data_IF_947178165099
#
_entry.id   IF_947178165099
#
_cell.length_a   1.000
_cell.length_b   1.000
_cell.length_c   1.000
_cell.angle_alpha   90.00
_cell.angle_beta   90.00
_cell.angle_gamma   90.00
#
_symmetry.space_group_name_H-M   'P 1'
#
loop_
_entity.id
_entity.type
_entity.pdbx_description
1 polymer ?
#
# COMPACT_ATOMS: atom_id res chain seq x y z
N UNK A 1 -58.05 -21.85 78.31
CA UNK A 1 -58.47 -20.35 77.73
C UNK A 1 -57.19 -19.50 78.11
N UNK A 2 -56.49 -18.83 77.10
CA UNK A 2 -55.97 -17.61 77.53
C UNK A 2 -54.60 -17.56 77.83
N UNK A 3 -53.02 -17.17 77.13
CA UNK A 3 -52.78 -16.46 76.40
C UNK A 3 -51.05 -16.21 76.67
N UNK A 4 -50.44 -16.30 76.27
CA UNK A 4 -49.19 -15.93 75.31
C UNK A 4 -48.43 -14.66 76.13
N UNK A 5 -47.37 -14.56 76.72
CA UNK A 5 -46.58 -13.47 76.68
C UNK A 5 -44.41 -14.34 76.28
N UNK A 6 -44.06 -14.17 75.40
CA UNK A 6 -42.81 -13.25 74.85
C UNK A 6 -41.89 -13.13 75.64
N UNK A 7 -40.81 -13.32 75.02
CA UNK A 7 -39.32 -12.96 74.81
C UNK A 7 -38.31 -13.72 74.21
N UNK A 8 -38.09 -12.73 72.87
CA UNK A 8 -36.98 -12.32 72.84
C UNK A 8 -36.05 -12.94 72.25
N UNK A 9 -35.22 -13.86 71.65
CA UNK A 9 -34.69 -13.86 70.05
C UNK A 9 -33.21 -12.62 70.58
N UNK A 10 -32.02 -13.81 70.36
CA UNK A 10 -30.70 -13.11 70.29
C UNK A 10 -30.19 -14.25 68.97
N UNK A 11 -30.38 -14.02 67.80
CA UNK A 11 -29.71 -14.13 66.91
C UNK A 11 -28.71 -13.65 66.22
N UNK A 12 -26.89 -13.67 66.59
CA UNK A 12 -26.39 -12.84 65.91
C UNK A 12 -26.04 -12.71 64.07
N UNK A 13 -26.74 -12.36 63.41
CA UNK A 13 -26.45 -12.08 61.98
C UNK A 13 -25.10 -11.38 61.76
N UNK A 14 -24.22 -12.24 61.19
CA UNK A 14 -22.71 -12.05 60.78
C UNK A 14 -22.84 -11.71 59.37
N UNK A 15 -22.79 -10.26 58.80
CA UNK A 15 -22.74 -10.10 57.44
C UNK A 15 -21.22 -9.96 57.11
N UNK A 16 -21.48 -11.10 56.15
CA UNK A 16 -20.03 -11.34 55.17
C UNK A 16 -20.77 -9.81 54.17
N UNK A 17 -19.18 -9.18 54.45
CA UNK A 17 -19.58 -7.68 52.72
C UNK A 17 -18.15 -8.54 51.70
N UNK A 18 -18.49 -8.98 50.86
CA UNK A 18 -17.84 -9.23 49.82
C UNK A 18 -17.61 -8.38 49.09
N UNK A 19 -16.37 -7.73 49.06
CA UNK A 19 -15.75 -6.71 48.45
C UNK A 19 -14.96 -7.44 46.90
N UNK A 20 -16.33 -7.47 46.20
CA UNK A 20 -15.52 -7.68 44.62
C UNK A 20 -14.83 -6.98 44.75
N UNK A 21 -13.52 -6.71 44.77
CA UNK A 21 -12.70 -5.56 43.58
C UNK A 21 -13.07 -6.32 42.04
N UNK A 22 -14.05 -5.33 41.38
CA UNK A 22 -14.19 -5.32 39.91
C UNK A 22 -13.39 -4.73 39.57
N UNK A 23 -11.62 -4.80 39.47
CA UNK A 23 -10.79 -4.26 38.62
C UNK A 23 -11.41 -3.79 37.15
N UNK A 24 -12.14 -2.71 37.22
CA UNK A 24 -12.27 -1.81 36.01
C UNK A 24 -10.96 -2.28 35.02
N UNK A 25 -10.99 -3.06 34.20
CA UNK A 25 -10.34 -3.31 32.72
C UNK A 25 -10.81 -1.94 31.98
N UNK A 26 -10.67 -0.85 32.05
CA UNK A 26 -10.94 0.24 31.11
C UNK A 26 -10.46 -0.30 29.86
N UNK A 27 -10.73 -1.17 29.11
CA UNK A 27 -10.97 -1.18 27.71
C UNK A 27 -10.93 0.39 27.05
N UNK A 28 -9.71 0.80 27.32
CA UNK A 28 -9.11 2.14 26.07
C UNK A 28 -9.91 1.43 24.62
N UNK A 29 -11.11 2.33 24.45
CA UNK A 29 -11.55 2.19 23.16
C UNK A 29 -10.66 3.30 22.45
N UNK A 30 -9.22 2.32 22.23
CA UNK A 30 -8.34 3.30 21.53
C UNK A 30 -9.51 3.88 19.99
N UNK A 31 -9.83 5.24 20.21
CA UNK A 31 -10.27 5.90 18.79
C UNK A 31 -9.10 5.76 17.86
N UNK A 32 -9.72 5.65 16.08
CA UNK A 32 -8.91 5.97 15.22
C UNK A 32 -8.27 6.88 15.42
N UNK A 33 -7.26 7.19 15.41
CA UNK A 33 -6.39 8.84 15.54
C UNK A 33 -6.58 9.10 13.84
N UNK A 34 -6.73 10.52 13.84
CA UNK A 34 -6.76 11.03 12.64
C UNK A 34 -5.81 11.90 12.94
N UNK A 35 -5.08 11.78 11.70
CA UNK A 35 -4.05 12.80 11.49
C UNK A 35 -4.32 13.80 9.92
N UNK A 36 -4.13 15.08 10.32
CA UNK A 36 -4.67 15.73 9.48
C UNK A 36 -3.43 16.06 8.63
N UNK A 37 -3.70 16.12 7.05
CA UNK A 37 -2.85 15.45 5.89
C UNK A 37 -2.44 16.97 5.67
N UNK A 38 -3.19 18.04 6.05
CA UNK A 38 -2.60 19.49 5.88
C UNK A 38 -1.79 20.10 6.75
N UNK A 39 -1.71 20.07 8.21
CA UNK A 39 -0.94 20.26 9.09
C UNK A 39 0.55 20.10 8.94
N UNK A 40 1.07 20.51 8.69
CA UNK A 40 3.14 20.28 8.80
C UNK A 40 3.62 19.31 8.08
N UNK A 41 2.29 19.86 6.99
CA UNK A 41 2.94 19.33 5.52
C UNK A 41 4.35 20.00 4.58
N UNK A 42 4.60 19.33 3.55
CA UNK A 42 6.02 19.58 2.75
C UNK A 42 6.41 18.81 1.93
N UNK A 43 6.04 19.42 0.39
CA UNK A 43 6.24 19.23 -0.68
C UNK A 43 7.91 18.98 -1.17
N UNK A 44 8.32 17.90 -1.13
CA UNK A 44 9.57 17.22 -2.79
C UNK A 44 9.24 17.63 -4.55
N UNK A 45 9.09 18.95 -4.41
CA UNK A 45 9.43 18.95 -6.00
C UNK A 45 9.81 18.11 -6.81
N UNK A 46 9.43 17.27 -8.26
CA UNK A 46 10.37 16.54 -8.91
C UNK A 46 10.96 17.48 -10.08
N UNK A 47 11.83 17.26 -11.00
CA UNK A 47 12.31 18.43 -12.04
C UNK A 47 10.97 18.66 -12.87
N UNK A 48 11.02 19.76 -13.34
CA UNK A 48 10.14 20.56 -14.47
C UNK A 48 9.67 19.77 -15.72
N UNK A 49 8.26 19.77 -16.01
CA UNK A 49 7.96 18.61 -17.19
C UNK A 49 7.91 16.89 -16.07
N UNK A 50 8.05 16.66 -15.03
CA UNK A 50 8.00 15.41 -14.85
C UNK A 50 7.20 15.45 -13.54
N UNK A 51 6.44 13.97 -13.34
CA UNK A 51 5.19 13.87 -12.55
C UNK A 51 4.97 12.42 -12.07
N UNK A 52 4.17 12.28 -11.18
CA UNK A 52 3.68 10.68 -10.77
C UNK A 52 4.83 9.94 -10.00
N UNK A 53 5.01 10.85 -8.77
CA UNK A 53 5.85 9.84 -7.85
C UNK A 53 4.84 8.83 -7.23
N UNK A 54 4.48 7.69 -8.11
CA UNK A 54 3.39 6.56 -7.42
C UNK A 54 3.73 5.81 -6.22
N UNK A 55 5.05 5.28 -6.33
CA UNK A 55 5.66 4.62 -4.87
C UNK A 55 6.85 5.09 -4.29
N UNK A 56 7.02 4.83 -3.53
CA UNK A 56 8.49 5.84 -2.52
C UNK A 56 8.99 4.36 -2.09
N UNK A 57 10.55 4.38 -2.12
CA UNK A 57 11.59 3.25 -1.46
C UNK A 57 12.40 3.99 -0.60
N UNK A 58 13.42 3.82 0.30
CA UNK A 58 14.52 4.03 1.18
C UNK A 58 15.41 2.65 1.23
N UNK A 59 16.28 2.82 0.56
CA UNK A 59 17.64 2.43 0.74
C UNK A 59 18.11 1.54 1.59
N UNK A 60 18.93 0.57 1.56
CA UNK A 60 19.53 -0.31 2.85
C UNK A 60 20.05 0.51 4.05
N UNK A 61 20.60 2.01 3.50
CA UNK A 61 21.08 2.83 4.26
C UNK A 61 20.01 3.89 5.07
N UNK A 62 18.97 3.59 4.61
CA UNK A 62 17.69 4.45 5.08
C UNK A 62 17.84 5.66 4.30
N UNK A 63 18.67 5.99 3.04
CA UNK A 63 18.91 7.21 2.49
C UNK A 63 17.25 7.02 1.08
N UNK A 64 17.43 8.54 0.83
CA UNK A 64 16.03 8.41 -0.01
C UNK A 64 15.09 9.30 -0.23
N UNK A 65 13.86 9.97 -0.13
CA UNK A 65 13.07 8.83 -1.14
C UNK A 65 13.75 8.62 -2.78
N UNK A 66 13.30 7.16 -2.53
CA UNK A 66 13.63 6.87 -4.42
C UNK A 66 11.95 6.93 -4.96
N UNK A 67 11.78 7.43 -6.17
CA UNK A 67 10.55 7.02 -6.78
C UNK A 67 10.24 7.01 -8.40
N UNK A 68 9.40 6.39 -9.02
CA UNK A 68 9.15 5.92 -10.18
C UNK A 68 8.38 7.05 -10.58
N UNK A 69 8.76 7.58 -11.94
CA UNK A 69 8.15 8.87 -12.61
C UNK A 69 7.41 8.52 -13.71
N UNK A 70 6.17 9.48 -14.39
CA UNK A 70 5.74 9.32 -15.36
C UNK A 70 6.39 8.87 -17.10
N UNK A 71 7.40 9.40 -16.79
CA UNK A 71 8.31 9.25 -17.87
C UNK A 71 9.75 7.49 -17.91
N UNK A 72 9.48 6.87 -17.16
CA UNK A 72 10.40 5.35 -16.67
C UNK A 72 11.21 6.35 -15.72
N UNK A 73 11.87 7.12 -15.82
CA UNK A 73 13.11 7.01 -14.70
C UNK A 73 12.90 7.08 -13.13
N UNK A 74 13.75 6.32 -12.48
CA UNK A 74 13.43 6.00 -11.17
C UNK A 74 14.78 7.41 -10.45
N UNK A 75 13.83 8.19 -9.73
CA UNK A 75 14.94 9.57 -9.08
C UNK A 75 14.88 9.10 -7.89
N UNK A 76 16.06 9.79 -7.20
CA UNK A 76 16.90 9.61 -5.88
C UNK A 76 16.81 11.21 -5.33
N UNK A 77 16.33 11.57 -4.33
CA UNK A 77 15.93 12.68 -3.64
C UNK A 77 17.30 12.62 -2.54
N UNK A 78 18.18 13.39 -2.55
CA UNK A 78 19.58 13.97 -2.05
C UNK A 78 19.37 14.56 -1.05
N UNK A 79 18.19 14.90 -0.39
CA UNK A 79 18.88 16.06 0.57
C UNK A 79 18.41 17.76 0.34
N UNK A 80 18.53 17.94 -1.14
CA UNK A 80 18.46 18.84 -1.71
C UNK A 80 17.89 19.15 -3.14
N UNK A 81 18.06 17.70 -3.86
CA UNK A 81 17.65 17.77 -5.21
C UNK A 81 16.86 16.29 -5.46
N UNK A 82 16.16 15.86 -6.47
CA UNK A 82 16.36 14.89 -7.37
C UNK A 82 17.74 14.62 -8.06
N UNK A 83 18.09 13.57 -8.52
CA UNK A 83 18.78 12.95 -9.25
C UNK A 83 18.30 11.43 -9.66
N UNK A 84 18.46 11.58 -11.32
CA UNK A 84 18.22 10.10 -11.54
C UNK A 84 18.89 9.32 -11.59
N UNK A 85 18.49 7.90 -11.05
CA UNK A 85 18.95 7.02 -10.20
C UNK A 85 19.22 5.52 -11.21
N UNK A 86 17.83 5.25 -11.90
CA UNK A 86 17.75 4.29 -12.85
C UNK A 86 16.64 4.64 -13.99
N UNK A 87 16.35 3.72 -15.40
CA UNK A 87 15.85 3.67 -16.06
C UNK A 87 15.34 2.51 -16.25
N UNK A 88 13.73 2.30 -16.13
CA UNK A 88 13.23 0.78 -16.81
C UNK A 88 13.65 0.33 -18.28
N UNK A 89 13.86 1.54 -19.27
CA UNK A 89 13.46 1.27 -20.62
C UNK A 89 15.37 1.47 -20.93
N UNK A 90 16.12 0.24 -21.59
CA UNK A 90 17.41 -0.18 -21.71
C UNK A 90 17.50 0.80 -23.00
N UNK A 91 16.98 0.97 -23.98
CA UNK A 91 17.26 2.13 -25.22
C UNK A 91 16.24 2.99 -25.55
N UNK A 92 16.00 4.12 -24.20
CA UNK A 92 14.55 4.73 -24.36
C UNK A 92 15.59 6.30 -25.26
N UNK A 93 14.38 6.48 -25.93
CA UNK A 93 14.54 7.76 -26.80
C UNK A 93 14.81 8.47 -25.37
N UNK A 94 15.48 9.97 -25.20
CA UNK A 94 15.69 10.50 -24.01
C UNK A 94 14.69 11.64 -24.46
N UNK A 95 14.77 12.12 -25.67
CA UNK A 95 14.15 13.50 -26.00
C UNK A 95 12.81 13.20 -26.19
N UNK A 96 12.24 11.99 -26.55
CA UNK A 96 10.89 11.31 -26.45
C UNK A 96 10.24 11.41 -25.18
N UNK A 97 11.38 10.84 -23.93
CA UNK A 97 10.88 10.40 -22.54
C UNK A 97 10.61 11.37 -22.28
N UNK A 98 12.21 11.68 -21.79
CA UNK A 98 12.73 12.30 -20.59
C UNK A 98 11.78 13.48 -20.27
N UNK A 99 10.45 13.75 -19.12
CA UNK A 99 10.20 14.88 -18.63
C UNK A 99 8.52 14.77 -19.98
N UNK A 100 8.27 13.50 -20.24
CA UNK A 100 7.29 13.27 -20.71
C UNK A 100 6.10 12.80 -20.28
N UNK A 101 4.48 13.61 -19.50
CA UNK A 101 3.80 13.09 -19.15
C UNK A 101 2.17 12.76 -20.31
N UNK A 102 3.05 11.91 -21.50
CA UNK A 102 2.17 11.09 -22.28
C UNK A 102 2.02 10.03 -22.00
N UNK A 103 0.81 9.52 -21.63
CA UNK A 103 0.62 8.16 -21.02
C UNK A 103 0.73 7.57 -22.51
N UNK A 104 0.79 7.66 -23.78
CA UNK A 104 1.50 6.68 -25.14
C UNK A 104 2.77 6.90 -25.03
N UNK A 105 3.47 7.54 -24.39
CA UNK A 105 4.88 7.16 -24.64
C UNK A 105 5.24 6.33 -23.25
N UNK A 106 4.59 6.01 -22.16
CA UNK A 106 5.03 4.71 -21.23
C UNK A 106 5.58 3.64 -22.07
N UNK A 107 4.76 2.75 -23.02
CA UNK A 107 5.06 1.66 -23.92
C UNK A 107 6.15 1.68 -24.10
N UNK A 108 6.89 2.65 -24.04
CA UNK A 108 8.37 3.18 -24.49
C UNK A 108 9.26 3.34 -23.56
N UNK A 109 8.89 4.49 -22.97
CA UNK A 109 9.52 5.09 -22.01
C UNK A 109 9.53 4.38 -20.49
N UNK A 110 8.63 3.74 -20.28
CA UNK A 110 8.33 3.00 -19.09
C UNK A 110 7.25 3.24 -18.06
N UNK A 111 6.81 2.56 -17.02
CA UNK A 111 6.11 3.40 -16.30
C UNK A 111 6.06 2.86 -15.07
N UNK A 112 7.22 2.97 -13.66
CA UNK A 112 7.58 2.24 -12.94
C UNK A 112 6.76 2.48 -11.55
N UNK A 113 5.46 2.17 -11.27
CA UNK A 113 4.62 2.14 -10.22
C UNK A 113 4.94 1.51 -9.02
N UNK A 114 5.96 0.20 -9.09
CA UNK A 114 5.87 -0.31 -7.36
C UNK A 114 7.54 -0.42 -7.31
N UNK A 115 7.86 0.51 -6.03
CA UNK A 115 9.64 -0.05 -5.48
C UNK A 115 9.51 -0.28 -4.07
N UNK A 116 10.65 -1.32 -4.29
CA UNK A 116 10.78 -1.83 -2.67
C UNK A 116 12.33 -2.14 -3.48
N UNK A 117 13.14 -1.64 -1.93
CA UNK A 117 14.49 -2.48 -1.68
C UNK A 117 14.39 -3.59 -0.75
N UNK A 118 15.27 -4.53 -1.36
CA UNK A 118 16.14 -6.04 -0.44
C UNK A 118 16.30 -4.90 0.05
N UNK A 119 16.33 -4.77 1.35
CA UNK A 119 17.45 -4.02 2.26
C UNK A 119 18.72 -5.40 3.07
N UNK A 120 18.49 -5.84 2.77
CA UNK A 120 19.76 -7.24 3.01
C UNK A 120 20.26 -7.32 2.25
N UNK A 121 20.56 -7.29 0.45
CA UNK A 121 21.20 -7.21 -0.68
C UNK A 121 21.46 -6.02 -1.07
N UNK A 122 20.94 -4.77 -0.96
CA UNK A 122 20.49 -3.35 -1.64
C UNK A 122 20.13 -3.34 -2.55
N UNK A 123 19.42 -4.15 -3.32
CA UNK A 123 18.63 -4.18 -4.63
C UNK A 123 17.50 -3.56 -4.23
N UNK A 124 17.18 -2.54 -5.73
CA UNK A 124 15.51 -2.36 -5.78
C UNK A 124 14.80 -2.61 -7.02
N UNK A 125 14.24 -3.69 -6.41
CA UNK A 125 12.64 -4.48 -7.09
C UNK A 125 12.10 -3.08 -7.61
N UNK A 126 11.44 -3.73 -8.92
CA UNK A 126 10.70 -2.48 -9.82
C UNK A 126 9.73 -3.47 -10.47
N UNK A 127 8.13 -2.95 -9.92
CA UNK A 127 7.01 -3.07 -11.15
C UNK A 127 6.59 -2.05 -11.84
N UNK A 128 7.46 -2.45 -13.32
CA UNK A 128 7.06 -1.48 -14.11
C UNK A 128 5.78 -1.93 -15.34
N UNK A 129 5.09 -1.29 -15.49
CA UNK A 129 3.88 -0.95 -15.86
C UNK A 129 3.36 -1.80 -17.42
N UNK A 130 4.87 -1.84 -18.11
CA UNK A 130 5.34 -2.32 -19.29
C UNK A 130 6.26 -3.02 -19.50
N UNK A 131 7.44 -3.20 -18.56
CA UNK A 131 8.61 -3.65 -18.70
C UNK A 131 8.60 -4.65 -17.57
N UNK A 132 7.10 -5.22 -17.26
CA UNK A 132 7.26 -6.32 -16.09
C UNK A 132 8.39 -6.28 -14.64
N UNK A 133 8.49 -7.04 -14.25
CA UNK A 133 9.46 -7.46 -13.06
C UNK A 133 11.14 -6.57 -13.32
N UNK A 134 11.29 -5.69 -12.34
CA UNK A 134 13.18 -5.27 -12.97
C UNK A 134 13.61 -5.13 -11.45
N UNK A 135 14.57 -5.23 -12.16
CA UNK A 135 15.56 -4.62 -10.61
C UNK A 135 16.75 -4.46 -11.36
N UNK A 136 17.42 -3.34 -9.74
CA UNK A 136 18.78 -2.39 -10.11
C UNK A 136 19.45 -2.38 -9.10
N UNK A 137 20.46 -2.73 -9.01
CA UNK A 137 21.69 -2.73 -8.09
C UNK A 137 21.78 -1.32 -6.97
N UNK A 138 22.87 -1.00 -5.88
CA UNK A 138 22.95 -0.22 -5.29
C UNK A 138 23.42 1.68 -6.29
N UNK A 139 24.38 1.09 -7.44
CA UNK A 139 24.51 2.06 -8.20
C UNK A 139 23.71 2.76 -9.23
N UNK A 140 22.87 2.11 -9.41
CA UNK A 140 21.42 2.74 -10.19
C UNK A 140 21.68 2.00 -11.49
N UNK A 141 21.67 3.09 -12.80
CA UNK A 141 21.50 2.66 -14.46
C UNK A 141 20.76 2.12 -14.74
N UNK A 142 20.35 1.12 -15.94
CA UNK A 142 19.63 0.77 -17.13
C UNK A 142 19.42 -0.63 -15.95
N UNK A 143 17.78 -0.85 -15.30
CA UNK A 143 17.53 -1.60 -14.56
C UNK A 143 17.24 -3.26 -15.39
N UNK A 144 17.85 -4.15 -14.76
CA UNK A 144 17.56 -5.25 -15.37
C UNK A 144 16.09 -6.08 -15.21
N UNK A 145 15.65 -6.61 -16.63
CA UNK A 145 14.75 -7.28 -16.29
C UNK A 145 14.62 -8.87 -15.86
N UNK A 146 13.73 -9.24 -15.16
CA UNK A 146 13.88 -10.43 -14.21
C UNK A 146 12.73 -11.34 -14.82
N UNK A 147 11.35 -10.66 -15.30
CA UNK A 147 10.40 -11.41 -15.96
C UNK A 147 9.18 -10.78 -16.63
N UNK A 148 8.98 -10.81 -17.56
CA UNK A 148 7.54 -10.47 -18.60
C UNK A 148 6.25 -11.47 -19.18
N UNK A 149 6.50 -12.54 -18.40
CA UNK A 149 5.49 -13.71 -18.18
C UNK A 149 6.10 -14.61 -17.09
N UNK A 150 4.41 -15.09 -17.33
CA UNK A 150 4.64 -16.07 -15.64
C UNK A 150 5.24 -17.52 -15.99
N UNK A 151 4.81 -18.50 -15.35
CA UNK A 151 5.89 -19.54 -15.53
C UNK A 151 4.65 -20.79 -16.78
N UNK A 152 3.50 -20.23 -17.18
CA UNK A 152 2.67 -20.76 -18.48
C UNK A 152 2.84 -20.19 -19.54
N UNK A 153 3.91 -19.09 -19.43
CA UNK A 153 4.76 -18.10 -20.67
C UNK A 153 3.17 -16.95 -20.70
N UNK A 154 2.39 -16.95 -20.62
CA UNK A 154 1.43 -15.85 -20.20
C UNK A 154 1.86 -14.28 -19.66
N UNK A 155 1.94 -13.27 -20.91
CA UNK A 155 2.99 -11.99 -20.87
C UNK A 155 2.06 -11.05 -19.86
N UNK A 156 2.52 -10.61 -18.79
CA UNK A 156 1.99 -9.35 -18.10
C UNK A 156 1.54 -7.82 -19.23
N UNK A 157 0.35 -7.34 -18.47
CA UNK A 157 -0.29 -6.00 -19.47
C UNK A 157 0.25 -4.80 -18.20
N UNK A 158 0.18 -4.92 -17.10
CA UNK A 158 0.07 -3.30 -15.89
C UNK A 158 0.55 -4.46 -14.65
N UNK A 159 1.95 -4.74 -14.09
CA UNK A 159 2.25 -4.75 -13.17
C UNK A 159 2.24 -3.51 -12.61
N UNK A 160 1.84 -3.34 -11.27
CA UNK A 160 1.92 -2.27 -10.22
C UNK A 160 2.67 -2.32 -8.71
N UNK A 161 2.29 -3.27 -8.14
CA UNK A 161 2.35 -2.91 -6.46
C UNK A 161 3.40 -4.34 -6.63
N UNK A 162 4.71 -3.97 -5.66
CA UNK A 162 5.37 -5.46 -4.92
C UNK A 162 6.23 -4.79 -3.41
N UNK A 163 6.58 -6.71 -3.13
CA UNK A 163 7.06 -6.36 -1.75
C UNK A 163 7.82 -7.41 -2.17
N UNK A 164 9.32 -7.65 -1.47
CA UNK A 164 10.27 -8.76 -1.36
C UNK A 164 10.41 -9.24 0.40
N UNK A 165 10.07 -10.81 -0.02
CA UNK A 165 10.96 -11.19 1.57
C UNK A 165 12.45 -10.99 1.24
N UNK A 166 13.04 -10.90 2.52
CA UNK A 166 14.02 -10.16 2.57
C UNK A 166 15.01 -11.86 2.81
N UNK A 167 14.13 -12.59 3.48
CA UNK A 167 15.43 -13.70 3.61
C UNK A 167 15.96 -14.64 2.31
N UNK A 168 14.80 -14.93 2.07
CA UNK A 168 14.82 -15.71 0.46
C UNK A 168 15.14 -14.86 -0.47
N UNK A 169 14.59 -13.29 -0.40
CA UNK A 169 14.43 -13.03 -1.84
C UNK A 169 13.27 -13.16 -3.45
N UNK A 170 12.75 -13.73 -2.69
CA UNK A 170 10.84 -13.71 -3.37
C UNK A 170 10.41 -12.37 -3.60
N UNK A 171 10.08 -12.48 -4.51
CA UNK A 171 9.24 -11.02 -4.84
C UNK A 171 8.16 -11.53 -4.89
N UNK A 172 6.91 -11.15 -4.31
CA UNK A 172 5.52 -10.98 -4.54
C UNK A 172 4.91 -9.56 -5.01
N UNK A 173 4.00 -9.66 -6.24
CA UNK A 173 3.73 -8.30 -7.08
C UNK A 173 2.50 -8.61 -8.21
N UNK A 174 2.04 -8.33 -7.61
CA UNK A 174 0.28 -7.59 -8.26
C UNK A 174 0.32 -7.21 -10.18
N UNK A 175 -0.47 -8.03 -10.73
CA UNK A 175 -0.68 -7.22 -12.42
C UNK A 175 -2.36 -6.97 -11.78
N UNK A 176 -2.26 -5.73 -12.34
CA UNK A 176 -3.67 -4.67 -11.92
C UNK A 176 -4.98 -5.32 -13.42
N UNK A 177 -4.53 -5.81 -14.12
CA UNK A 177 -5.62 -6.35 -15.18
C UNK A 177 -4.38 -7.47 -16.30
N UNK A 178 -4.81 -8.78 -16.68
CA UNK A 178 -3.95 -9.21 -17.42
C UNK A 178 -4.47 -9.06 -19.01
N UNK A 179 -5.34 -8.11 -19.27
CA UNK A 179 -6.04 -7.14 -20.59
C UNK A 179 -5.79 -6.18 -20.72
N UNK A 180 -6.07 -5.32 -20.11
CA UNK A 180 -5.35 -3.77 -20.57
C UNK A 180 -4.06 -3.35 -20.06
N UNK A 181 -3.79 -2.62 -20.72
CA UNK A 181 -2.29 -1.78 -20.05
C UNK A 181 -2.86 -0.74 -19.31
N UNK A 182 -1.72 -0.12 -18.83
CA UNK A 182 -1.86 0.92 -17.77
C UNK A 182 -2.27 2.41 -18.03
N UNK A 183 -2.07 2.60 -19.98
CA UNK A 183 -2.83 3.53 -20.46
C UNK A 183 -4.21 3.41 -20.77
N UNK A 184 -4.92 1.96 -20.08
CA UNK A 184 -6.00 1.56 -20.62
C UNK A 184 -6.97 1.57 -19.43
N UNK A 185 -6.02 2.33 -18.30
CA UNK A 185 -7.21 1.68 -16.90
C UNK A 185 -8.49 2.71 -16.70
N UNK A 186 -8.50 3.61 -17.24
CA UNK A 186 -10.26 3.95 -17.25
C UNK A 186 -11.04 2.65 -17.66
N UNK A 187 -11.19 1.88 -18.81
CA UNK A 187 -11.82 0.67 -19.48
C UNK A 187 -11.84 -0.55 -18.27
N UNK A 188 -10.85 -0.46 -17.12
CA UNK A 188 -10.96 -1.83 -16.24
C UNK A 188 -12.19 -1.65 -15.34
N UNK A 189 -12.55 -0.75 -14.55
CA UNK A 189 -13.84 -0.87 -13.91
C UNK A 189 -15.40 -1.13 -14.96
N UNK A 190 -15.11 0.17 -15.84
CA UNK A 190 -16.41 0.17 -16.30
C UNK A 190 -16.80 -1.43 -17.47
N UNK A 191 -15.41 -2.31 -18.23
CA UNK A 191 -16.02 -3.51 -18.71
C UNK A 191 -16.32 -4.55 -17.32
N UNK A 192 -15.70 -3.83 -15.99
CA UNK A 192 -16.23 -5.49 -15.06
C UNK A 192 -14.81 -6.24 -15.00
N UNK A 193 -14.10 -5.83 -15.38
CA UNK A 193 -12.48 -6.37 -15.40
C UNK A 193 -12.13 -7.40 -14.49
N UNK A 194 -11.80 -8.45 -14.32
CA UNK A 194 -11.71 -9.41 -12.96
C UNK A 194 -10.37 -9.99 -13.27
N UNK A 195 -9.05 -10.22 -14.12
CA UNK A 195 -8.15 -10.98 -14.62
C UNK A 195 -7.30 -10.38 -13.71
N UNK A 196 -7.15 -9.26 -13.06
CA UNK A 196 -5.66 -8.99 -12.04
C UNK A 196 -5.70 -10.34 -10.79
N UNK A 197 -4.07 -10.35 -10.40
CA UNK A 197 -3.47 -11.23 -10.24
C UNK A 197 -2.52 -10.83 -9.17
N UNK A 198 -2.31 -12.04 -8.44
CA UNK A 198 -1.04 -11.99 -7.49
C UNK A 198 0.06 -13.01 -7.92
N UNK A 199 1.26 -12.69 -7.95
CA UNK A 199 2.35 -13.14 -8.48
C UNK A 199 3.64 -13.42 -7.80
N UNK A 200 4.30 -14.29 -7.56
CA UNK A 200 5.61 -14.51 -6.72
C UNK A 200 6.95 -14.73 -8.06
N UNK A 201 7.99 -14.38 -7.97
CA UNK A 201 8.96 -14.58 -8.74
C UNK A 201 10.02 -15.53 -7.43
N UNK A 202 10.30 -16.44 -8.02
CA UNK A 202 11.89 -16.76 -6.90
C UNK A 202 13.19 -17.05 -7.92
N UNK A 203 14.08 -15.64 -7.21
CA UNK A 203 15.29 -15.51 -8.13
C UNK A 203 15.96 -16.90 -8.28
N UNK A 204 16.02 -18.22 -7.97
CA UNK A 204 16.61 -18.96 -7.24
C UNK A 204 16.35 -19.84 -8.98
N UNK A 205 15.54 -19.74 -9.37
CA UNK A 205 14.93 -20.90 -10.46
C UNK A 205 14.82 -19.80 -11.60
N UNK A 206 14.53 -18.48 -11.60
CA UNK A 206 13.80 -17.54 -12.30
C UNK A 206 12.25 -17.95 -12.72
N UNK A 207 11.42 -18.47 -12.04
CA UNK A 207 10.30 -19.08 -12.17
C UNK A 207 9.24 -17.89 -11.80
N UNK A 208 7.98 -17.51 -12.37
CA UNK A 208 6.93 -16.63 -11.94
C UNK A 208 5.89 -17.43 -11.65
N UNK A 209 5.28 -17.72 -10.53
CA UNK A 209 4.16 -18.52 -10.05
C UNK A 209 2.83 -17.59 -9.75
N UNK A 210 1.98 -17.85 -10.66
CA UNK A 210 0.54 -16.89 -9.98
C UNK A 210 -0.42 -17.88 -8.96
N UNK A 211 0.08 -16.92 -8.09
CA UNK A 211 -0.37 -17.38 -6.55
C UNK A 211 -1.93 -17.27 -6.39
N UNK A 212 -2.91 -16.43 -6.75
CA UNK A 212 -4.53 -15.68 -6.96
C UNK A 212 -4.84 -15.08 -8.02
N UNK A 213 -5.91 -15.24 -8.10
CA UNK A 213 -6.48 -14.74 -9.78
C UNK A 213 -7.38 -14.21 -9.27
N UNK A 214 -8.13 -13.87 -10.41
CA UNK A 214 -9.41 -13.43 -10.28
C UNK A 214 -9.90 -11.98 -9.16
N UNK A 215 -8.74 -11.01 -9.09
CA UNK A 215 -8.72 -9.98 -8.63
C UNK A 215 -9.00 -8.86 -9.19
N UNK A 216 -9.80 -8.17 -8.57
CA UNK A 216 -10.91 -6.74 -9.48
C UNK A 216 -9.52 -5.61 -9.31
N UNK A 217 -8.87 -5.24 -10.58
CA UNK A 217 -8.05 -4.20 -10.22
C UNK A 217 -7.21 -4.48 -9.20
N UNK A 218 -6.59 -5.31 -9.39
CA UNK A 218 -5.05 -5.49 -8.22
C UNK A 218 -3.96 -4.31 -8.30
N UNK A 219 -3.68 -3.52 -6.88
CA UNK A 219 -2.96 -2.59 -6.93
C UNK A 219 -1.75 -3.05 -5.64
N UNK A 220 -1.68 -2.45 -4.69
CA UNK A 220 -0.95 -2.50 -3.66
C UNK A 220 -0.55 -3.99 -3.04
N UNK A 221 0.58 -4.39 -2.83
CA UNK A 221 1.05 -5.98 -1.91
C UNK A 221 1.92 -5.66 -0.96
N UNK A 222 1.81 -6.03 -0.18
CA UNK A 222 2.44 -6.10 0.93
C UNK A 222 2.79 -7.81 1.92
N UNK A 223 3.41 -7.80 2.14
CA UNK A 223 4.25 -9.27 2.78
C UNK A 223 3.88 -8.82 4.47
N UNK A 224 3.77 -9.86 5.10
CA UNK A 224 3.80 -9.80 6.86
C UNK A 224 5.18 -10.22 7.14
N UNK A 225 5.48 -9.28 8.34
CA UNK A 225 6.64 -9.45 8.87
C UNK A 225 7.22 -11.03 9.41
N UNK A 226 6.69 -11.76 9.33
CA UNK A 226 7.16 -12.77 9.51
C UNK A 226 6.67 -14.06 7.87
N UNK A 227 6.63 -13.20 7.15
CA UNK A 227 6.59 -13.91 6.19
C UNK A 227 5.45 -15.13 5.90
N UNK A 228 4.14 -15.16 6.82
CA UNK A 228 3.14 -15.85 6.75
C UNK A 228 1.94 -15.38 5.94
N UNK A 229 2.07 -14.37 5.28
CA UNK A 229 0.22 -13.93 4.22
C UNK A 229 1.28 -12.89 4.10
N UNK A 230 0.59 -12.31 2.66
CA UNK A 230 0.69 -11.19 1.83
C UNK A 230 -0.60 -10.68 1.63
N UNK A 231 -1.09 -9.47 1.81
CA UNK A 231 -2.16 -8.58 1.35
C UNK A 231 -1.91 -7.94 0.49
N UNK A 232 -2.98 -7.60 -0.25
CA UNK A 232 -3.37 -7.10 -1.71
C UNK A 232 -4.50 -6.26 -2.04
N UNK A 233 -4.41 -5.28 -2.59
CA UNK A 233 -5.46 -4.26 -2.67
C UNK A 233 -6.41 -4.52 -3.79
N UNK A 234 -7.44 -4.61 -3.35
CA UNK A 234 -8.92 -5.02 -4.62
C UNK A 234 -9.09 -3.89 -4.88
N UNK A 235 -8.93 -2.77 -5.81
CA UNK A 235 -9.28 -1.17 -6.33
C UNK A 235 -10.60 -1.37 -6.84
N UNK A 236 -11.30 -1.78 -7.01
CA UNK A 236 -12.82 -1.90 -7.51
C UNK A 236 -13.86 -2.50 -6.72
N UNK A 237 -13.20 -3.29 -5.75
CA UNK A 237 -14.38 -3.80 -4.68
C UNK A 237 -14.01 -2.85 -3.37
N UNK A 238 -12.90 -1.78 -3.27
CA UNK A 238 -13.06 -1.25 -2.04
C UNK A 238 -12.43 -2.55 -0.95
N UNK A 239 -11.67 -3.11 -1.20
CA UNK A 239 -10.90 -4.64 0.07
C UNK A 239 -9.69 -4.79 0.05
N UNK A 240 -8.98 -5.42 0.61
CA UNK A 240 -7.95 -5.77 1.42
C UNK A 240 -8.17 -7.17 1.24
N UNK A 241 -7.39 -7.89 0.70
CA UNK A 241 -7.49 -9.57 0.79
C UNK A 241 -5.87 -10.16 1.65
N UNK A 242 -5.94 -10.98 2.12
CA UNK A 242 -4.96 -12.09 3.01
C UNK A 242 -5.29 -13.32 1.95
N UNK A 243 -3.83 -13.32 1.55
CA UNK A 243 -3.36 -14.82 1.14
C UNK A 243 -2.50 -15.35 2.18
N UNK A 244 -2.78 -16.62 2.51
CA UNK A 244 -1.68 -17.24 3.12
C UNK A 244 -1.05 -17.71 2.70
N UNK A 245 0.17 -18.32 2.79
CA UNK A 245 1.79 -18.02 2.17
C UNK A 245 1.98 -19.75 3.06
N UNK A 246 1.40 -19.54 4.60
CA UNK A 246 2.02 -20.76 5.32
C UNK A 246 0.68 -21.16 6.43
N UNK A 247 1.15 -22.30 7.07
CA UNK A 247 0.33 -22.94 8.36
C UNK A 247 -1.00 -23.31 7.71
N UNK A 248 -1.95 -24.07 8.47
CA UNK A 248 -2.96 -24.57 8.14
C UNK A 248 -4.11 -24.01 6.75
N UNK A 249 -3.43 -22.60 6.19
CA UNK A 249 -4.52 -21.98 5.50
C UNK A 249 -3.88 -21.65 3.86
N UNK A 250 -2.47 -21.95 3.94
CA UNK A 250 -1.48 -21.88 3.05
C UNK A 250 -2.33 -22.12 1.52
N UNK A 251 -2.04 -21.42 0.47
CA UNK A 251 -2.76 -20.88 -0.58
C UNK A 251 -4.22 -20.74 -0.71
N UNK A 252 -4.56 -19.85 0.03
CA UNK A 252 -6.10 -19.92 0.52
C UNK A 252 -6.31 -18.35 0.83
N UNK A 253 -6.89 -17.43 0.19
CA UNK A 253 -7.41 -16.32 0.50
C UNK A 253 -8.57 -15.33 1.25
N UNK A 254 -8.56 -14.67 2.38
CA UNK A 254 -9.89 -14.02 2.91
C UNK A 254 -9.71 -12.60 2.92
N UNK A 255 -10.84 -12.08 3.28
CA UNK A 255 -11.32 -11.12 3.59
C UNK A 255 -10.19 -10.32 4.76
N UNK A 256 -9.52 -9.43 4.18
CA UNK A 256 -8.47 -8.84 5.41
C UNK A 256 -9.33 -7.49 6.69
N UNK A 257 -9.40 -6.63 5.36
CA UNK A 257 -10.13 -5.22 5.40
C UNK A 257 -11.21 -4.52 4.45
N UNK A 258 -12.33 -3.75 4.86
CA UNK A 258 -13.01 -3.13 3.80
C UNK A 258 -12.49 -1.59 4.31
N UNK A 259 -12.34 -0.67 3.08
CA UNK A 259 -11.47 0.67 3.06
C UNK A 259 -12.95 1.37 2.46
N UNK A 260 -12.86 2.93 2.51
CA UNK A 260 -14.33 3.40 2.34
C UNK A 260 -13.58 4.39 0.95
N UNK A 261 -12.42 4.05 0.31
CA UNK A 261 -12.25 4.52 -0.76
C UNK A 261 -11.53 3.79 -1.90
N UNK A 262 -11.21 3.62 -2.68
CA UNK A 262 -10.42 2.33 -3.45
C UNK A 262 -8.63 2.30 -2.98
N UNK A 263 -8.84 1.00 -2.52
CA UNK A 263 -7.63 1.12 -2.36
C UNK A 263 -6.24 0.82 -3.34
N UNK A 264 -5.00 1.86 -2.76
CA UNK A 264 -3.90 1.68 -4.09
C UNK A 264 -2.80 1.14 -3.26
N UNK A 265 -1.46 1.47 -3.27
CA UNK A 265 -0.30 1.30 -2.47
C UNK A 265 -0.45 0.30 -0.75
N UNK A 266 0.57 -0.56 -0.83
CA UNK A 266 -0.06 -1.22 1.01
C UNK A 266 1.47 -1.19 0.97
N UNK A 267 1.78 0.26 2.37
CA UNK A 267 3.38 -0.43 2.80
C UNK A 267 3.52 -0.67 4.08
N UNK A 268 4.11 -1.60 4.42
CA UNK A 268 4.09 -1.77 6.39
C UNK A 268 5.38 -0.82 6.48
N UNK A 269 4.99 -1.23 7.49
CA UNK A 269 5.80 -0.11 8.68
C UNK A 269 6.69 -0.83 9.28
N UNK A 270 7.25 -0.67 10.56
CA UNK A 270 8.67 -1.45 11.25
C UNK A 270 8.40 -2.21 12.02
N UNK A 271 6.83 -1.74 12.60
CA UNK A 271 6.21 -2.48 13.70
C UNK A 271 5.18 -3.46 13.21
N UNK A 272 5.19 -3.41 12.05
CA UNK A 272 4.44 -4.60 11.34
C UNK A 272 3.26 -4.31 10.69
N UNK A 273 2.30 -2.76 10.77
CA UNK A 273 1.42 -2.53 10.67
C UNK A 273 1.35 -1.83 9.11
N UNK A 274 0.12 -1.84 8.52
CA UNK A 274 0.06 -1.93 7.24
C UNK A 274 -0.31 -0.35 6.59
N UNK A 275 0.18 0.90 5.79
CA UNK A 275 -0.42 1.62 5.59
C UNK A 275 -1.19 1.37 4.01
N UNK A 276 -2.34 1.32 3.83
CA UNK A 276 -3.43 1.51 2.54
C UNK A 276 -3.40 2.85 1.66
N UNK A 277 -2.76 3.45 0.78
CA UNK A 277 -2.84 4.53 -0.21
C UNK A 277 -4.63 4.55 -0.48
N UNK A 278 -5.58 5.58 0.00
CA UNK A 278 -6.85 5.39 -0.65
C UNK A 278 -7.02 6.48 -1.56
N UNK A 279 -7.28 6.24 -3.48
CA UNK A 279 -7.62 7.07 -3.97
C UNK A 279 -8.60 7.86 -3.54
N UNK A 280 -8.32 9.26 -3.91
CA UNK A 280 -9.05 10.47 -3.80
C UNK A 280 -10.33 10.67 -4.73
N UNK A 281 -9.81 10.34 -5.60
CA UNK A 281 -10.48 10.47 -7.35
C UNK A 281 -11.36 12.02 -7.51
N UNK A 282 -10.62 13.01 -6.88
CA UNK A 282 -11.21 14.39 -7.10
C UNK A 282 -10.63 15.26 -8.35
N UNK A 283 -9.62 14.50 -8.82
CA UNK A 283 -9.06 15.37 -9.86
C UNK A 283 -9.93 14.84 -11.37
N UNK A 284 -10.47 13.59 -11.02
CA UNK A 284 -11.37 13.84 -12.15
C UNK A 284 -12.71 13.71 -12.30
N UNK A 285 -13.28 14.75 -11.55
CA UNK A 285 -14.34 15.05 -11.55
C UNK A 285 -15.74 14.12 -11.26
N UNK A 286 -15.68 12.98 -10.88
CA UNK A 286 -16.15 12.01 -10.39
C UNK A 286 -16.46 11.44 -8.75
N UNK A 287 -17.36 12.99 -8.70
CA UNK A 287 -17.49 12.63 -7.36
C UNK A 287 -18.95 11.59 -6.86
N UNK A 288 -18.41 9.90 -7.14
CA UNK A 288 -19.18 9.39 -6.03
C UNK A 288 -18.85 9.93 -4.74
N UNK A 289 -19.92 10.48 -4.27
CA UNK A 289 -19.62 10.85 -2.80
C UNK A 289 -20.55 10.04 -2.51
N UNK A 290 -19.78 8.61 -1.79
CA UNK A 290 -20.53 7.71 -0.81
C UNK A 290 -20.47 9.12 1.11
N UNK A 291 -21.24 9.39 1.72
CA UNK A 291 -21.50 9.93 2.66
C UNK A 291 -20.30 9.51 3.75
N UNK A 292 -19.13 9.77 4.13
CA UNK A 292 -18.26 8.86 4.53
C UNK A 292 -17.84 9.69 5.95
N UNK A 293 -19.25 10.23 6.50
CA UNK A 293 -19.33 10.62 7.99
C UNK A 293 -18.43 9.84 9.42
N UNK A 294 -18.09 8.97 9.17
CA UNK A 294 -17.39 7.97 10.03
C UNK A 294 -15.91 8.11 10.05
N UNK A 295 -14.88 8.72 9.31
CA UNK A 295 -13.70 8.63 9.22
C UNK A 295 -12.61 9.61 8.90
N UNK A 296 -13.38 11.21 9.04
CA UNK A 296 -12.93 11.90 8.64
C UNK A 296 -13.40 12.66 7.12
N UNK A 297 -13.28 14.02 6.82
CA UNK A 297 -13.92 14.60 5.34
C UNK A 297 -13.39 14.47 4.37
N UNK A 298 -12.22 13.39 4.46
CA UNK A 298 -11.13 12.91 3.07
C UNK A 298 -10.59 12.02 3.53
N UNK A 299 -10.77 10.81 3.73
CA UNK A 299 -9.78 9.68 4.33
C UNK A 299 -9.05 9.02 3.06
N UNK A 300 -7.29 9.58 2.83
CA UNK A 300 -6.98 9.72 1.94
C UNK A 300 -5.67 8.57 2.09
N UNK A 301 -5.59 7.98 3.63
CA UNK A 301 -4.93 7.24 3.76
C UNK A 301 -5.47 6.03 5.33
N UNK A 302 -5.29 4.86 5.25
CA UNK A 302 -5.71 4.17 6.72
C UNK A 302 -4.73 2.97 6.88
N UNK A 303 -4.28 2.73 8.13
CA UNK A 303 -3.48 2.22 8.89
C UNK A 303 -4.48 0.86 9.46
N UNK A 304 -3.55 -0.32 9.27
CA UNK A 304 -4.22 -1.38 9.62
C UNK A 304 -2.93 -2.13 10.90
N UNK A 305 -3.32 -2.76 12.19
CA UNK A 305 -2.85 -4.28 12.43
C UNK A 305 -2.05 -5.33 11.69
N UNK A 306 -1.69 -6.21 11.92
CA UNK A 306 -1.78 -7.69 11.58
C UNK A 306 -3.04 -8.44 11.78
N UNK A 307 -4.29 -7.80 12.14
CA UNK A 307 -5.81 -8.31 12.24
C UNK A 307 -6.39 -7.72 11.38
N UNK A 308 -6.31 -6.52 11.10
CA UNK A 308 -7.16 -5.24 10.37
C UNK A 308 -8.02 -5.04 10.78
N UNK A 309 -7.32 -4.56 12.39
CA UNK A 309 -8.10 -3.62 13.16
C UNK A 309 -7.71 -1.54 12.55
N UNK A 310 -8.42 -1.11 12.45
CA UNK A 310 -7.79 0.27 12.07
C UNK A 310 -6.87 0.99 13.45
N UNK A 311 -5.96 1.42 12.98
CA UNK A 311 -5.01 2.59 14.37
C UNK A 311 -5.52 3.98 14.15
N UNK A 312 -5.41 4.24 12.39
CA UNK A 312 -5.14 5.74 11.88
C UNK A 312 -5.13 5.91 10.36
N UNK A 313 -5.87 7.23 10.63
CA UNK A 313 -6.51 7.53 9.26
C UNK A 313 -5.66 9.19 8.83
N UNK A 314 -4.95 8.97 7.79
CA UNK A 314 -4.59 10.37 7.22
C UNK A 314 -5.77 10.73 6.30
N UNK A 315 -6.49 12.36 7.02
CA UNK A 315 -7.28 13.27 6.21
C UNK A 315 -6.76 14.03 5.57
N UNK A 316 -6.96 13.68 4.40
CA UNK A 316 -6.77 15.16 3.34
C UNK A 316 -7.14 16.42 3.35
N UNK A 317 -8.80 16.43 4.25
CA UNK A 317 -9.36 17.84 4.56
C UNK A 317 -10.14 18.32 3.32
N UNK A 318 -10.04 17.51 2.05
CA UNK A 318 -10.06 17.75 1.00
C UNK A 318 -9.73 19.10 0.07
N UNK A 319 -8.13 19.41 0.60
CA UNK A 319 -6.90 20.00 0.10
C UNK A 319 -7.11 19.72 -1.34
N UNK A 320 -6.03 20.65 -2.24
CA UNK A 320 -5.74 20.68 -3.24
C UNK A 320 -4.45 19.73 -3.78
N UNK A 321 -3.68 19.96 -2.19
CA UNK A 321 -2.63 19.08 -2.19
C UNK A 321 -2.33 18.00 -2.02
N UNK A 322 -3.21 17.19 -2.17
CA UNK A 322 -3.78 15.89 -1.57
C UNK A 322 -4.67 15.15 -2.62
N UNK A 323 -5.18 15.83 -3.33
CA UNK A 323 -6.57 15.47 -4.47
C UNK A 323 -5.89 14.26 -5.41
N UNK A 324 -5.01 13.80 -5.32
CA UNK A 324 -4.47 12.31 -5.83
C UNK A 324 -3.30 12.17 -4.96
N UNK A 325 -3.94 10.45 -4.33
CA UNK A 325 -2.95 9.88 -3.56
C UNK A 325 -2.74 8.26 -4.31
N UNK A 326 -1.64 7.82 -3.96
CA UNK A 326 -1.63 6.25 -4.80
C UNK A 326 -0.98 5.36 -3.36
N UNK A 327 0.01 6.46 -2.75
CA UNK A 327 0.93 5.56 -1.62
C UNK A 327 0.55 6.72 -0.13
N UNK A 328 0.38 5.94 1.31
CA UNK A 328 0.94 6.44 2.00
C UNK A 328 1.88 5.35 2.40
N UNK A 329 3.49 6.18 3.04
CA UNK A 329 4.75 5.53 3.70
C UNK A 329 4.83 5.64 4.92
N UNK A 330 4.84 5.27 6.03
CA UNK A 330 5.70 5.66 7.25
C UNK A 330 6.86 5.26 7.30
N UNK A 331 7.54 6.10 7.57
CA UNK A 331 9.42 6.15 7.36
C UNK A 331 9.40 7.47 8.59
N UNK A 332 11.02 7.01 9.48
CA UNK A 332 11.22 8.34 10.51
C UNK A 332 9.74 8.78 11.12
N UNK A 333 9.22 8.19 11.49
CA UNK A 333 8.23 8.63 12.18
C UNK A 333 6.94 10.30 11.03
N UNK A 334 7.54 10.13 10.16
CA UNK A 334 7.14 11.00 8.89
C UNK A 334 5.92 10.12 7.99
N UNK A 335 5.00 10.77 7.10
CA UNK A 335 3.97 9.81 6.58
C UNK A 335 4.41 10.41 5.32
N UNK A 336 4.97 9.33 4.22
CA UNK A 336 5.51 10.06 3.06
C UNK A 336 4.52 9.77 2.16
N UNK A 337 3.99 10.37 0.67
CA UNK A 337 2.61 10.60 0.58
C UNK A 337 3.26 10.51 -1.63
N UNK A 338 3.04 9.17 -2.28
CA UNK A 338 3.06 9.13 -3.34
C UNK A 338 1.48 9.40 -4.29
N UNK A 339 1.96 9.62 -5.80
CA UNK A 339 0.64 9.91 -6.66
C UNK A 339 1.14 9.63 -7.97
N UNK A 340 -0.10 8.84 -8.48
CA UNK A 340 0.60 8.64 -10.11
C UNK A 340 0.67 9.72 -10.60
N UNK A 341 0.01 11.12 -10.38
CA UNK A 341 -0.24 12.32 -10.98
C UNK A 341 0.20 13.77 -10.56
N UNK A 342 1.04 13.64 -9.80
CA UNK A 342 1.16 14.96 -8.82
C UNK A 342 2.93 14.86 -8.78
N UNK A 343 3.29 16.27 -9.53
CA UNK A 343 4.73 17.20 -9.64
C UNK A 343 5.25 17.01 -8.61
N UNK A 344 4.96 16.26 -6.99
CA UNK A 344 5.85 16.03 -5.94
C UNK A 344 5.48 14.70 -4.97
N UNK A 345 6.32 14.68 -4.40
CA UNK A 345 6.19 13.31 -3.21
C UNK A 345 5.24 15.05 -1.73
N UNK A 346 4.82 14.02 -1.45
CA UNK A 346 4.58 15.08 -0.04
C UNK A 346 4.90 14.49 1.25
N UNK A 347 4.66 15.09 2.24
CA UNK A 347 5.73 14.71 3.54
C UNK A 347 4.69 15.45 4.11
N UNK A 348 3.81 14.49 5.46
CA UNK A 348 3.40 15.11 6.26
C UNK A 348 4.24 14.67 7.65
N UNK A 349 4.15 15.49 8.69
CA UNK A 349 5.30 15.14 9.96
C UNK A 349 4.57 15.11 11.29
#
# INVERSE_FOLDING_TARGET
MKSISSSSSSHLLIFISLLLSFATFTFSSSGVRVIDGLKNYSELRLPNGTSGPESLAFDCHGKGPYTGVSDGRILKWTGTQWVEFAITSPNRNRTLCDGSTDVNNEPICGRPLGLKYDTKRCNLYIADAYFGLLKVGPNGGVAQQLARVDDDGVPFKFLNGLDVDEKSGEVYFSESSAIFQRREFQLIIPTGDRTGRLLKYDPTNKKVQVLLKNVTFANGVALSTDDSFVLIAEFSSSRILKFWLKGNKANTSELFARVERFPDNIKRNKDGDFWVGLFSNRVIGTSTLIPWKKLGDDPLGVKFDNNGKRLEILDGRGGQELNSVSEVKEYDKKLWIGSSMKPYVAVVN
#
